data_IF_780079609259
#
_entry.id   IF_780079609259
#
_cell.length_a   1.000
_cell.length_b   1.000
_cell.length_c   1.000
_cell.angle_alpha   90.00
_cell.angle_beta   90.00
_cell.angle_gamma   90.00
#
_symmetry.space_group_name_H-M   'P 1'
#
loop_
_entity.id
_entity.type
_entity.pdbx_description
1 polymer ?
#
# COMPACT_ATOMS: atom_id res chain seq x y z
N UNK A 1 -55.34 -23.03 -31.70
CA UNK A 1 -54.92 -22.75 -30.52
C UNK A 1 -55.21 -21.10 -30.46
N UNK A 2 -56.18 -21.03 -29.26
CA UNK A 2 -56.60 -19.02 -29.68
C UNK A 2 -55.89 -17.94 -29.90
N UNK A 3 -55.92 -17.20 -30.69
CA UNK A 3 -55.16 -16.39 -31.38
C UNK A 3 -55.43 -15.01 -29.79
N UNK A 4 -56.51 -15.13 -29.19
CA UNK A 4 -56.88 -14.01 -27.46
C UNK A 4 -55.53 -14.75 -26.80
N UNK A 5 -55.57 -15.98 -26.83
CA UNK A 5 -54.43 -16.43 -25.85
C UNK A 5 -53.26 -16.70 -25.95
N UNK A 6 -52.48 -15.99 -27.45
CA UNK A 6 -51.57 -15.79 -27.29
C UNK A 6 -51.13 -14.26 -26.75
N UNK A 7 -51.97 -13.55 -27.73
CA UNK A 7 -51.74 -12.31 -27.27
C UNK A 7 -51.91 -11.88 -25.72
N UNK A 8 -52.53 -12.40 -24.96
CA UNK A 8 -52.77 -12.31 -23.45
C UNK A 8 -51.29 -12.76 -23.29
N UNK A 9 -50.60 -14.13 -23.46
CA UNK A 9 -49.59 -14.49 -23.03
C UNK A 9 -48.42 -13.72 -23.19
N UNK A 10 -48.35 -12.97 -23.83
CA UNK A 10 -47.42 -11.96 -24.76
C UNK A 10 -47.43 -10.99 -24.33
N UNK A 11 -48.50 -10.32 -23.27
CA UNK A 11 -48.47 -9.05 -22.70
C UNK A 11 -47.97 -9.42 -21.43
N UNK A 12 -48.75 -10.48 -21.05
CA UNK A 12 -48.14 -10.93 -19.72
C UNK A 12 -46.81 -10.90 -19.32
N UNK A 13 -45.89 -11.95 -20.27
CA UNK A 13 -44.37 -12.02 -20.45
C UNK A 13 -43.65 -10.49 -20.30
N UNK A 14 -44.56 -9.55 -21.20
CA UNK A 14 -43.72 -8.22 -21.91
C UNK A 14 -43.95 -7.33 -20.07
N UNK A 15 -44.94 -7.54 -19.31
CA UNK A 15 -45.02 -7.08 -18.08
C UNK A 15 -44.00 -7.82 -17.00
N UNK A 16 -43.98 -9.39 -17.26
CA UNK A 16 -43.07 -9.67 -16.14
C UNK A 16 -41.52 -9.42 -16.25
N UNK A 17 -41.31 -9.21 -17.82
CA UNK A 17 -39.55 -8.91 -18.12
C UNK A 17 -39.78 -7.25 -17.62
N UNK A 18 -40.58 -6.35 -17.95
CA UNK A 18 -40.50 -5.00 -17.50
C UNK A 18 -40.57 -5.17 -15.65
N UNK A 19 -41.31 -5.51 -15.59
CA UNK A 19 -40.88 -5.56 -14.46
C UNK A 19 -39.97 -6.58 -13.47
N UNK A 20 -39.42 -7.46 -14.11
CA UNK A 20 -38.07 -7.91 -13.76
C UNK A 20 -37.04 -6.93 -13.93
N UNK A 21 -36.67 -6.24 -14.57
CA UNK A 21 -35.83 -5.23 -15.08
C UNK A 21 -36.17 -3.87 -14.41
N UNK A 22 -36.98 -3.58 -13.40
CA UNK A 22 -37.43 -2.60 -12.77
C UNK A 22 -37.25 -3.14 -11.25
N UNK A 23 -37.09 -4.07 -10.62
CA UNK A 23 -36.61 -4.68 -9.42
C UNK A 23 -35.04 -4.65 -9.74
N UNK A 24 -34.28 -5.39 -10.78
CA UNK A 24 -33.28 -5.88 -11.07
C UNK A 24 -32.64 -4.33 -11.03
N UNK A 25 -33.21 -3.05 -11.79
CA UNK A 25 -32.39 -1.91 -11.41
C UNK A 25 -32.35 -1.23 -9.96
N UNK A 26 -33.74 -1.29 -9.38
CA UNK A 26 -33.91 -0.48 -7.99
C UNK A 26 -32.64 -1.65 -6.93
N UNK A 27 -32.54 -2.74 -7.34
CA UNK A 27 -31.25 -3.31 -6.11
C UNK A 27 -30.07 -2.90 -6.65
N UNK A 28 -29.61 -2.88 -7.59
CA UNK A 28 -28.14 -2.45 -8.23
C UNK A 28 -27.96 -0.91 -8.28
N UNK A 29 -29.07 0.18 -8.37
CA UNK A 29 -28.41 1.14 -7.64
C UNK A 29 -28.80 1.36 -6.20
N UNK A 30 -29.35 0.78 -5.47
CA UNK A 30 -29.34 0.58 -4.17
C UNK A 30 -27.52 -0.08 -3.46
N UNK A 31 -27.41 -0.91 -4.16
CA UNK A 31 -26.12 -1.63 -4.05
C UNK A 31 -24.91 -0.95 -4.13
N UNK A 32 -25.09 0.01 -5.39
CA UNK A 32 -24.25 0.87 -5.54
C UNK A 32 -24.01 2.28 -4.62
N UNK A 33 -25.21 2.90 -4.24
CA UNK A 33 -25.55 3.85 -3.26
C UNK A 33 -25.14 3.38 -1.86
N UNK A 34 -25.13 1.82 -1.30
CA UNK A 34 -24.71 1.70 -0.12
C UNK A 34 -23.64 1.93 -0.59
N UNK A 35 -22.56 1.71 -1.17
CA UNK A 35 -20.66 1.86 -0.71
C UNK A 35 -20.76 2.92 -0.43
N UNK A 36 -19.93 3.26 0.63
CA UNK A 36 -19.29 4.14 1.38
C UNK A 36 -18.43 5.05 0.01
N UNK A 37 -18.77 5.89 -0.04
CA UNK A 37 -18.18 7.11 -1.14
C UNK A 37 -16.59 6.87 -0.68
N UNK A 38 -16.26 6.61 0.18
CA UNK A 38 -14.65 6.54 0.39
C UNK A 38 -13.89 5.41 1.26
N UNK A 39 -13.35 4.66 0.97
CA UNK A 39 -12.49 3.73 1.69
C UNK A 39 -11.80 4.62 2.70
N UNK A 40 -12.51 4.88 3.77
CA UNK A 40 -11.77 5.79 4.51
C UNK A 40 -10.58 4.37 5.14
N UNK A 41 -8.89 4.48 4.71
CA UNK A 41 -8.23 3.73 5.05
C UNK A 41 -7.34 4.53 6.50
N UNK A 42 -7.99 4.15 7.68
CA UNK A 42 -7.69 4.74 8.54
C UNK A 42 -6.10 3.55 8.87
N UNK A 43 -4.89 4.40 8.57
CA UNK A 43 -3.96 3.63 9.64
C UNK A 43 -3.75 4.34 10.78
N UNK A 44 -3.52 3.27 11.53
CA UNK A 44 -2.89 4.08 12.76
C UNK A 44 -1.45 4.04 12.43
N UNK A 45 -0.71 5.13 13.61
CA UNK A 45 0.59 5.57 13.45
C UNK A 45 1.59 4.70 13.14
N UNK A 46 1.44 3.42 14.10
CA UNK A 46 1.97 2.52 14.61
C UNK A 46 2.24 1.76 12.85
N UNK A 47 0.97 1.64 12.06
CA UNK A 47 0.99 0.65 10.63
C UNK A 47 1.83 1.55 10.12
N UNK A 48 1.62 2.82 9.39
CA UNK A 48 2.81 3.65 8.77
C UNK A 48 3.72 3.39 9.13
N UNK A 49 3.82 3.71 10.73
CA UNK A 49 5.28 3.40 10.89
C UNK A 49 6.36 2.00 10.64
N UNK A 50 5.66 0.91 10.82
CA UNK A 50 5.92 -0.58 10.07
C UNK A 50 5.94 -0.46 8.48
N UNK A 51 5.22 0.15 7.88
CA UNK A 51 5.76 -0.09 6.64
C UNK A 51 6.65 0.80 5.99
N UNK A 52 6.69 2.15 6.34
CA UNK A 52 8.28 2.94 6.23
C UNK A 52 8.94 2.16 6.45
N UNK A 53 9.30 1.56 8.04
CA UNK A 53 10.45 0.63 8.52
C UNK A 53 10.75 -0.73 7.59
N UNK A 54 9.63 -1.07 7.23
CA UNK A 54 9.90 -2.46 6.31
C UNK A 54 9.85 -1.92 4.55
N UNK A 55 9.78 -0.71 4.17
CA UNK A 55 9.99 -0.43 2.92
C UNK A 55 11.88 0.05 2.80
N UNK A 56 12.01 0.65 4.10
CA UNK A 56 14.10 1.29 4.52
C UNK A 56 14.72 0.11 3.96
N UNK A 57 14.01 -1.10 5.06
CA UNK A 57 14.40 -2.51 5.35
C UNK A 57 14.75 -3.51 3.87
N UNK A 58 13.66 -3.75 2.96
CA UNK A 58 13.67 -4.22 1.54
C UNK A 58 14.67 -3.11 0.89
N UNK A 59 14.81 -1.81 0.84
CA UNK A 59 15.73 -0.80 0.27
C UNK A 59 17.53 -1.52 1.12
N UNK A 60 17.31 -1.88 1.79
CA UNK A 60 19.10 -1.91 2.05
C UNK A 60 19.42 -3.38 1.81
N UNK A 61 18.35 -3.76 2.09
CA UNK A 61 19.01 -5.68 2.21
C UNK A 61 18.75 -6.14 0.39
N UNK A 62 18.16 -5.55 -0.37
CA UNK A 62 18.40 -5.34 -2.00
C UNK A 62 19.28 -5.39 -2.37
N UNK A 63 20.31 -6.37 -3.67
CA UNK A 63 21.40 -6.46 -4.08
C UNK A 63 21.92 -5.21 -4.43
N UNK A 64 21.39 -4.63 -4.79
CA UNK A 64 21.58 -3.32 -5.79
C UNK A 64 22.19 -1.95 -4.99
N UNK A 65 23.67 -1.73 -5.29
CA UNK A 65 24.58 -1.21 -4.46
C UNK A 65 24.25 0.71 -4.71
N UNK A 66 23.49 1.02 -5.59
CA UNK A 66 23.09 2.03 -6.11
C UNK A 66 22.04 2.56 -5.40
N UNK A 67 21.13 1.60 -4.84
CA UNK A 67 19.50 1.82 -4.35
C UNK A 67 20.25 1.81 -2.97
N UNK A 68 20.66 1.08 -2.17
CA UNK A 68 21.24 0.97 -0.98
C UNK A 68 21.98 2.24 -0.95
N UNK A 69 23.28 2.68 -1.77
CA UNK A 69 23.89 4.20 -1.17
C UNK A 69 22.91 5.14 -1.37
N UNK A 70 21.63 5.45 -1.83
CA UNK A 70 21.19 6.03 -2.27
C UNK A 70 20.06 6.58 -0.90
N UNK A 71 19.66 4.49 -0.65
CA UNK A 71 18.79 4.98 0.77
C UNK A 71 19.40 5.55 2.03
N UNK A 72 20.61 4.58 1.90
CA UNK A 72 21.74 5.35 3.33
C UNK A 72 21.76 6.62 3.35
N UNK A 73 22.16 7.08 1.68
CA UNK A 73 22.65 8.55 1.91
C UNK A 73 21.88 9.47 2.32
N UNK A 74 19.87 9.18 2.21
CA UNK A 74 18.14 9.69 2.37
C UNK A 74 18.89 9.45 4.06
N UNK A 75 18.67 8.47 4.38
CA UNK A 75 18.95 8.35 6.09
C UNK A 75 19.76 9.39 7.04
N UNK A 76 20.98 9.24 6.24
CA UNK A 76 22.39 9.81 6.73
C UNK A 76 21.73 11.29 7.35
N UNK A 77 21.47 11.86 6.11
CA UNK A 77 21.11 13.54 5.57
C UNK A 77 20.22 13.65 6.67
N UNK A 78 19.34 13.00 6.85
CA UNK A 78 17.93 12.74 7.93
C UNK A 78 17.96 12.98 9.73
N UNK A 79 19.15 11.98 10.08
CA UNK A 79 19.87 12.18 11.16
C UNK A 79 20.55 12.97 11.48
N UNK A 80 21.45 13.95 10.45
CA UNK A 80 21.88 15.04 10.65
C UNK A 80 21.39 16.23 11.41
N UNK A 81 19.56 16.05 10.99
CA UNK A 81 19.06 16.91 12.08
C UNK A 81 18.15 16.98 12.87
N UNK A 82 18.28 15.27 13.30
CA UNK A 82 17.74 14.72 14.10
C UNK A 82 18.20 13.74 15.30
N UNK A 83 18.63 13.94 16.05
CA UNK A 83 19.80 13.41 16.97
C UNK A 83 18.53 11.73 17.34
N UNK A 84 17.32 12.35 17.58
CA UNK A 84 16.63 11.27 18.01
C UNK A 84 16.06 10.31 16.75
N UNK A 85 16.29 10.49 15.82
CA UNK A 85 15.95 9.65 14.45
C UNK A 85 17.55 8.55 14.09
N UNK A 86 18.60 9.44 14.34
CA UNK A 86 19.79 8.82 14.16
C UNK A 86 19.62 7.66 15.23
N UNK A 87 19.38 7.99 16.43
CA UNK A 87 19.27 7.04 17.99
C UNK A 87 18.45 5.50 17.27
N UNK A 88 16.96 5.78 16.61
CA UNK A 88 16.16 5.46 16.23
C UNK A 88 16.77 4.50 15.05
N UNK A 89 17.34 5.14 14.14
CA UNK A 89 17.97 4.37 12.67
C UNK A 89 18.72 3.47 13.41
N UNK A 90 20.01 3.45 14.40
CA UNK A 90 20.79 2.50 14.43
C UNK A 90 20.06 1.53 15.36
N UNK A 91 18.98 1.69 16.04
CA UNK A 91 18.42 0.46 16.87
C UNK A 91 17.73 -0.35 16.37
N UNK A 92 16.61 0.29 15.21
CA UNK A 92 15.97 -0.68 14.28
C UNK A 92 16.71 -1.62 13.19
N UNK A 93 17.67 -0.70 12.56
CA UNK A 93 18.11 -1.35 11.46
C UNK A 93 19.61 -1.85 11.69
N UNK A 94 20.28 -1.72 12.73
CA UNK A 94 21.55 -2.49 13.49
C UNK A 94 22.15 -3.60 12.79
N UNK A 95 21.16 -4.73 12.64
CA UNK A 95 21.71 -5.93 11.69
C UNK A 95 22.00 -5.39 10.30
N UNK A 96 21.30 -4.84 9.64
CA UNK A 96 21.40 -4.27 8.60
C UNK A 96 22.10 -3.42 7.67
N UNK A 97 22.59 -2.24 8.50
CA UNK A 97 23.91 -1.37 9.01
C UNK A 97 25.02 -2.01 9.00
N UNK A 98 24.99 -3.20 10.10
CA UNK A 98 26.41 -3.91 10.30
C UNK A 98 26.75 -4.96 8.70
N UNK A 99 25.43 -5.55 8.55
CA UNK A 99 26.35 -5.73 7.39
C UNK A 99 26.35 -5.14 6.03
N UNK A 100 25.87 -4.54 5.79
CA UNK A 100 26.09 -3.19 4.83
C UNK A 100 27.50 -2.44 5.04
N UNK A 101 27.68 -2.32 6.20
CA UNK A 101 29.08 -2.01 6.85
C UNK A 101 30.10 -2.79 6.32
N UNK A 102 30.16 -3.90 6.04
CA UNK A 102 30.85 -5.08 5.82
C UNK A 102 31.08 -5.64 3.95
N UNK A 103 30.28 -4.59 3.58
CA UNK A 103 30.32 -4.84 1.77
C UNK A 103 31.15 -4.69 0.90
N UNK A 104 31.44 -5.16 0.12
CA UNK A 104 32.46 -4.84 -0.86
C UNK A 104 32.05 -3.81 -1.50
N UNK A 105 31.71 -2.96 -1.61
CA UNK A 105 31.12 -1.68 -2.28
C UNK A 105 31.60 -0.56 -1.02
N UNK A 106 32.75 0.11 -1.48
CA UNK A 106 33.06 1.46 -0.54
C UNK A 106 32.32 2.06 -0.15
N UNK A 107 31.24 2.79 -1.13
CA UNK A 107 30.41 4.06 -1.05
C UNK A 107 29.52 3.40 0.01
N UNK A 108 28.75 1.89 -0.13
CA UNK A 108 27.49 1.17 1.17
C UNK A 108 28.34 1.20 2.10
N UNK A 109 29.66 0.94 2.17
CA UNK A 109 30.06 0.64 3.50
C UNK A 109 30.38 1.72 4.24
N UNK A 110 31.05 3.05 3.65
CA UNK A 110 31.17 3.97 4.23
C UNK A 110 30.45 4.64 4.92
N UNK A 111 28.61 4.93 4.08
CA UNK A 111 27.76 5.57 4.60
C UNK A 111 27.04 4.60 5.67
N UNK A 112 27.18 3.49 5.55
CA UNK A 112 26.47 2.19 6.88
C UNK A 112 27.40 2.72 7.72
N UNK A 113 28.52 2.52 7.77
CA UNK A 113 29.55 3.41 8.97
C UNK A 113 29.35 4.57 10.03
N UNK A 114 29.27 5.36 8.62
CA UNK A 114 28.59 6.52 9.09
C UNK A 114 27.41 6.68 9.86
N UNK A 115 26.31 5.89 9.62
CA UNK A 115 25.05 6.24 10.68
C UNK A 115 25.62 5.71 11.60
N UNK A 116 26.23 4.32 11.82
CA UNK A 116 25.99 3.74 12.84
C UNK A 116 27.10 4.45 13.79
N UNK A 117 28.43 5.88 13.50
CA UNK A 117 28.99 6.72 14.57
C UNK A 117 28.29 7.65 14.55
N UNK A 118 26.85 8.22 14.08
CA UNK A 118 26.47 9.31 14.05
C UNK A 118 26.01 9.44 15.64
N UNK A 119 26.63 10.28 16.51
CA UNK A 119 25.97 11.00 17.84
C UNK A 119 25.68 11.82 18.05
#
# INVERSE_FOLDING_TARGET
MNRRFLTLLALALLLLMVGSFAWVADRSIRWVSSLPDRIEMSFDGDDLTALFTEGIRASLTQPDADIQTQMLHSLLQGAEGNAELATWLQTEFESELESLANSTDVGVASLASMIMSSH
#
